data_IF_385396973990
#
_entry.id   IF_385396973990
#
_cell.length_a   1.000
_cell.length_b   1.000
_cell.length_c   1.000
_cell.angle_alpha   90.00
_cell.angle_beta   90.00
_cell.angle_gamma   90.00
#
_symmetry.space_group_name_H-M   'P 1'
#
loop_
_entity.id
_entity.type
_entity.pdbx_description
1 polymer ?
#
# COMPACT_ATOMS: atom_id res chain seq x y z
N UNK A 1 35.52 -24.40 -2.63
CA UNK A 1 36.47 -24.02 -3.48
C UNK A 1 35.11 -23.70 -4.60
N UNK A 2 35.83 -22.67 -5.46
CA UNK A 2 34.73 -22.22 -6.69
C UNK A 2 34.18 -21.17 -6.27
N UNK A 3 34.48 -19.94 -5.76
CA UNK A 3 33.91 -18.27 -5.67
C UNK A 3 35.08 -17.70 -6.01
N UNK A 4 34.58 -16.47 -6.64
CA UNK A 4 35.27 -15.75 -8.21
C UNK A 4 35.40 -16.18 -9.30
N UNK A 5 34.29 -15.84 -9.56
CA UNK A 5 34.12 -15.46 -11.31
C UNK A 5 32.76 -14.45 -11.72
N UNK A 6 33.69 -13.16 -12.27
CA UNK A 6 33.11 -11.75 -12.77
C UNK A 6 32.31 -11.23 -12.23
N UNK A 7 33.33 -10.14 -11.46
CA UNK A 7 32.14 -8.43 -11.46
C UNK A 7 33.02 -7.64 -11.98
N UNK A 8 33.23 -7.83 -13.63
CA UNK A 8 34.24 -6.25 -14.35
C UNK A 8 33.49 -5.63 -15.11
N UNK A 9 31.90 -5.70 -15.30
CA UNK A 9 31.23 -5.08 -16.34
C UNK A 9 30.03 -4.27 -16.03
N UNK A 10 30.74 -3.13 -15.16
CA UNK A 10 29.63 -1.77 -14.87
C UNK A 10 30.46 -0.76 -14.17
N UNK A 11 30.95 -0.18 -15.19
CA UNK A 11 31.56 0.99 -15.47
C UNK A 11 31.89 1.73 -16.65
N UNK A 12 30.97 1.36 -17.69
CA UNK A 12 31.02 2.46 -18.64
C UNK A 12 30.44 4.54 -18.39
N UNK A 13 31.79 4.80 -18.63
CA UNK A 13 30.94 6.21 -18.27
C UNK A 13 30.61 6.90 -19.72
N UNK A 14 29.08 7.57 -19.32
CA UNK A 14 28.25 7.90 -20.63
C UNK A 14 28.62 8.93 -21.15
N UNK A 15 29.78 8.93 -22.07
CA UNK A 15 30.26 9.80 -22.85
C UNK A 15 29.07 10.53 -23.59
N UNK A 16 28.04 11.36 -23.04
CA UNK A 16 27.44 12.49 -24.11
C UNK A 16 28.23 13.42 -24.71
N UNK A 17 28.35 12.47 -25.98
CA UNK A 17 28.75 13.82 -27.32
C UNK A 17 28.08 14.86 -27.77
N UNK A 18 28.40 15.76 -27.67
CA UNK A 18 27.84 17.21 -27.75
C UNK A 18 28.46 17.16 -28.69
N UNK A 19 27.28 17.38 -30.16
CA UNK A 19 27.95 17.64 -31.52
C UNK A 19 27.52 19.51 -31.63
N UNK A 20 28.76 19.87 -31.90
CA UNK A 20 28.72 21.33 -31.80
C UNK A 20 28.38 21.75 -33.40
N UNK A 21 27.20 21.92 -33.37
CA UNK A 21 27.39 22.81 -34.83
C UNK A 21 27.81 24.36 -35.43
N UNK A 22 29.07 24.21 -36.13
CA UNK A 22 29.88 24.87 -36.75
C UNK A 22 29.43 25.63 -37.55
N UNK A 23 27.89 26.76 -37.22
CA UNK A 23 27.64 27.98 -38.13
C UNK A 23 28.69 28.19 -38.89
N UNK A 24 29.21 27.82 -39.89
CA UNK A 24 29.78 28.62 -41.36
C UNK A 24 29.16 29.52 -42.31
N UNK A 25 29.64 30.84 -41.44
CA UNK A 25 29.08 32.15 -42.12
C UNK A 25 30.02 32.10 -43.33
N UNK A 26 29.67 32.12 -44.36
CA UNK A 26 30.38 32.79 -45.75
C UNK A 26 30.01 33.88 -46.11
N UNK A 27 30.86 34.82 -45.89
CA UNK A 27 30.31 36.31 -46.46
C UNK A 27 31.17 36.53 -47.56
N UNK A 28 30.35 36.70 -48.82
CA UNK A 28 30.16 37.13 -50.01
C UNK A 28 30.64 38.33 -49.91
N UNK A 29 31.98 38.66 -50.28
CA UNK A 29 32.28 40.06 -50.67
C UNK A 29 32.33 40.05 -52.42
N UNK A 30 30.90 41.18 -52.31
CA UNK A 30 30.35 41.68 -53.69
C UNK A 30 31.25 42.53 -53.83
N UNK A 31 32.58 42.44 -54.87
CA UNK A 31 32.81 43.77 -55.59
C UNK A 31 32.86 43.59 -56.85
N UNK A 32 31.56 44.63 -57.24
CA UNK A 32 32.08 44.96 -58.65
C UNK A 32 32.73 45.48 -59.28
N UNK A 33 33.17 45.22 -60.28
CA UNK A 33 34.10 46.04 -61.05
C UNK A 33 33.19 46.04 -62.39
N UNK A 34 32.76 46.47 -62.71
CA UNK A 34 32.64 46.28 -64.29
C UNK A 34 33.64 46.82 -65.28
N UNK A 35 34.08 45.88 -65.91
CA UNK A 35 34.91 46.13 -67.18
C UNK A 35 34.71 45.62 -68.47
N UNK A 36 34.67 46.16 -69.53
CA UNK A 36 33.83 46.00 -70.76
C UNK A 36 34.59 45.00 -71.59
N UNK A 37 33.81 44.36 -72.39
CA UNK A 37 34.61 43.59 -73.90
C UNK A 37 35.34 42.63 -73.99
N UNK A 38 34.72 41.47 -73.51
CA UNK A 38 35.34 40.24 -74.11
C UNK A 38 34.26 39.14 -74.53
N UNK A 39 34.24 38.82 -76.02
CA UNK A 39 33.19 37.69 -76.45
C UNK A 39 33.65 36.75 -76.00
N UNK A 40 33.61 35.82 -74.91
CA UNK A 40 33.72 34.58 -74.29
C UNK A 40 32.80 33.98 -74.97
N UNK A 41 33.22 32.79 -76.38
CA UNK A 41 32.98 32.07 -77.09
C UNK A 41 32.81 30.98 -76.08
N UNK A 42 31.13 30.61 -76.00
CA UNK A 42 30.76 29.57 -75.02
C UNK A 42 31.43 28.46 -75.76
N UNK A 43 32.45 27.78 -75.31
CA UNK A 43 33.03 26.99 -75.65
C UNK A 43 32.73 25.72 -74.76
N UNK A 44 31.52 25.08 -76.10
CA UNK A 44 31.21 24.09 -75.35
C UNK A 44 32.43 22.63 -75.47
N UNK A 45 32.63 22.42 -73.95
CA UNK A 45 33.80 21.72 -73.76
C UNK A 45 32.88 21.01 -73.16
N UNK A 46 32.59 19.44 -73.39
CA UNK A 46 32.51 18.43 -72.98
C UNK A 46 31.90 17.95 -72.14
N UNK A 47 30.36 18.30 -71.71
CA UNK A 47 29.24 17.91 -70.26
C UNK A 47 29.11 16.54 -70.58
N UNK A 48 29.62 15.40 -71.73
CA UNK A 48 29.26 14.04 -71.61
C UNK A 48 30.38 13.33 -71.07
N UNK A 49 31.70 13.71 -70.46
CA UNK A 49 32.87 12.83 -69.79
C UNK A 49 32.51 13.63 -68.47
N UNK A 50 31.87 14.69 -67.85
CA UNK A 50 31.84 14.73 -66.50
C UNK A 50 30.29 13.96 -66.21
N UNK A 51 28.98 14.44 -67.11
CA UNK A 51 28.04 13.36 -66.33
C UNK A 51 28.55 12.00 -66.31
N UNK A 52 29.43 11.63 -67.00
CA UNK A 52 29.78 9.76 -66.95
C UNK A 52 30.92 9.79 -65.90
N UNK A 53 31.62 10.68 -65.64
CA UNK A 53 32.48 10.70 -64.25
C UNK A 53 31.40 11.05 -63.21
N UNK A 54 30.33 11.32 -63.02
CA UNK A 54 29.63 11.98 -61.84
C UNK A 54 28.67 10.59 -61.74
N UNK A 55 28.14 9.72 -63.00
CA UNK A 55 27.71 8.48 -62.66
C UNK A 55 28.66 7.65 -62.03
N UNK A 56 29.92 7.15 -62.67
CA UNK A 56 30.67 6.56 -62.48
C UNK A 56 31.02 6.40 -60.92
N UNK A 57 31.34 7.55 -60.15
CA UNK A 57 31.68 8.22 -58.61
C UNK A 57 30.41 7.15 -57.97
N UNK A 58 29.27 7.55 -58.62
CA UNK A 58 27.75 7.09 -57.73
C UNK A 58 27.77 5.39 -58.33
N UNK A 59 27.48 4.92 -58.96
CA UNK A 59 27.85 3.59 -59.32
C UNK A 59 28.77 2.60 -58.68
N UNK A 60 30.31 3.39 -58.22
CA UNK A 60 30.69 2.72 -57.48
C UNK A 60 30.96 3.28 -55.57
N UNK A 61 29.93 4.19 -55.31
CA UNK A 61 29.83 4.43 -53.94
C UNK A 61 28.18 3.88 -53.71
N UNK A 62 27.46 3.86 -54.94
CA UNK A 62 26.17 2.48 -54.47
C UNK A 62 26.50 1.14 -54.19
N UNK A 63 27.44 0.78 -55.18
CA UNK A 63 27.93 -0.46 -55.28
C UNK A 63 29.04 -0.89 -53.45
N UNK A 64 29.61 -0.18 -53.29
CA UNK A 64 30.31 0.28 -52.13
C UNK A 64 29.36 0.34 -50.78
N UNK A 65 28.12 0.42 -51.06
CA UNK A 65 27.08 1.17 -49.90
C UNK A 65 26.23 -0.08 -50.18
N UNK A 66 26.51 -1.08 -50.67
CA UNK A 66 25.70 -2.51 -49.99
C UNK A 66 25.89 -2.85 -48.55
N UNK A 67 25.17 -2.76 -48.09
CA UNK A 67 25.75 -3.07 -46.89
C UNK A 67 25.29 -4.16 -46.12
N UNK A 68 24.36 -4.78 -46.96
CA UNK A 68 24.17 -6.20 -46.60
C UNK A 68 24.86 -7.28 -47.26
N UNK A 69 26.13 -7.08 -48.49
CA UNK A 69 27.20 -8.07 -48.63
C UNK A 69 28.41 -7.78 -48.56
N UNK A 70 28.60 -6.08 -47.88
CA UNK A 70 29.69 -5.51 -46.88
C UNK A 70 30.45 -6.80 -45.96
N UNK A 71 31.95 -6.98 -45.69
CA UNK A 71 32.11 -8.07 -44.85
C UNK A 71 31.66 -7.46 -43.16
N UNK A 72 31.80 -5.89 -43.22
CA UNK A 72 31.02 -5.48 -41.63
C UNK A 72 30.15 -5.71 -41.69
N UNK A 73 28.97 -5.85 -42.53
CA UNK A 73 27.38 -5.99 -42.23
C UNK A 73 27.52 -7.62 -41.91
N UNK A 74 28.14 -8.17 -42.49
CA UNK A 74 28.13 -9.53 -41.65
C UNK A 74 28.85 -9.95 -40.20
N UNK A 75 29.87 -9.47 -39.98
CA UNK A 75 30.25 -9.18 -38.36
C UNK A 75 29.39 -8.30 -37.31
N UNK A 76 28.46 -7.74 -38.03
CA UNK A 76 27.64 -7.25 -36.77
C UNK A 76 26.23 -7.87 -36.93
N UNK A 77 25.71 -8.70 -38.10
CA UNK A 77 24.81 -9.83 -38.00
C UNK A 77 25.31 -10.92 -36.77
N UNK A 78 26.06 -10.89 -37.33
CA UNK A 78 27.08 -12.57 -36.35
C UNK A 78 27.06 -12.17 -34.53
N UNK A 79 27.52 -10.52 -34.74
CA UNK A 79 27.28 -10.04 -33.09
C UNK A 79 25.89 -9.85 -32.86
N UNK A 80 25.19 -9.53 -33.51
CA UNK A 80 23.45 -9.57 -32.89
C UNK A 80 22.99 -10.94 -32.44
N UNK A 81 23.52 -11.58 -33.20
CA UNK A 81 23.13 -13.18 -33.23
C UNK A 81 23.80 -13.82 -31.93
N UNK A 82 24.86 -13.69 -31.67
CA UNK A 82 24.99 -13.63 -30.35
C UNK A 82 24.75 -13.15 -29.20
N UNK A 83 24.71 -11.96 -29.34
CA UNK A 83 23.86 -11.48 -28.06
C UNK A 83 22.35 -11.94 -27.93
N UNK A 84 21.59 -12.13 -29.16
CA UNK A 84 20.24 -12.66 -29.07
C UNK A 84 20.55 -13.97 -28.33
N UNK A 85 21.56 -14.46 -28.08
CA UNK A 85 21.88 -16.11 -27.81
C UNK A 85 22.13 -15.84 -26.23
N UNK A 86 22.80 -14.90 -25.77
CA UNK A 86 23.07 -15.19 -24.86
C UNK A 86 22.14 -14.48 -23.62
N UNK A 87 21.53 -13.24 -24.60
CA UNK A 87 19.72 -12.76 -23.86
C UNK A 87 19.16 -13.76 -23.82
N UNK A 88 18.95 -14.52 -24.59
CA UNK A 88 17.98 -16.28 -24.38
C UNK A 88 18.41 -16.78 -23.00
N UNK A 89 19.73 -17.34 -23.49
CA UNK A 89 20.26 -17.72 -21.90
C UNK A 89 19.99 -16.82 -20.94
N UNK A 90 20.59 -15.88 -20.56
CA UNK A 90 20.25 -15.05 -19.18
C UNK A 90 18.33 -14.83 -19.08
N UNK A 91 17.86 -14.85 -19.93
CA UNK A 91 16.63 -14.75 -19.74
C UNK A 91 15.93 -15.97 -18.60
N UNK A 92 16.40 -16.74 -19.14
CA UNK A 92 16.02 -18.53 -19.05
C UNK A 92 17.06 -19.35 -17.79
N UNK A 93 18.06 -18.19 -17.44
CA UNK A 93 18.27 -18.25 -16.26
C UNK A 93 17.63 -17.72 -15.35
N UNK A 94 17.27 -16.24 -15.21
CA UNK A 94 16.85 -15.69 -14.79
C UNK A 94 14.83 -16.08 -14.17
N UNK A 95 14.44 -16.40 -15.46
CA UNK A 95 13.35 -17.15 -15.22
C UNK A 95 12.95 -17.91 -14.34
N UNK A 96 13.87 -19.64 -14.59
CA UNK A 96 14.65 -20.26 -13.24
C UNK A 96 14.77 -20.16 -12.05
N UNK A 97 15.72 -19.41 -12.01
CA UNK A 97 16.14 -19.02 -10.53
C UNK A 97 14.83 -17.93 -10.04
N UNK A 98 13.68 -16.86 -10.43
CA UNK A 98 12.26 -16.58 -10.13
C UNK A 98 11.52 -17.19 -9.34
N UNK A 99 11.45 -18.70 -10.04
CA UNK A 99 10.94 -19.74 -8.86
C UNK A 99 11.01 -19.97 -7.63
N UNK A 100 12.44 -20.68 -7.91
CA UNK A 100 12.92 -20.84 -6.72
C UNK A 100 13.09 -19.94 -5.50
N UNK A 101 13.23 -18.63 -5.95
CA UNK A 101 12.90 -17.59 -5.18
C UNK A 101 11.52 -16.93 -4.79
N UNK A 102 10.77 -17.09 -5.94
CA UNK A 102 9.39 -17.00 -5.18
C UNK A 102 8.90 -18.25 -4.34
N UNK A 103 9.36 -19.26 -4.05
CA UNK A 103 8.76 -20.14 -3.47
C UNK A 103 9.64 -19.72 -2.03
N UNK A 104 11.06 -19.47 -1.77
CA UNK A 104 11.79 -19.28 -0.92
C UNK A 104 11.00 -17.94 0.35
N UNK A 105 10.53 -17.16 -0.88
CA UNK A 105 10.13 -15.70 -0.40
C UNK A 105 8.85 -16.08 0.38
N UNK A 106 8.28 -17.07 -0.58
CA UNK A 106 6.56 -17.49 0.04
C UNK A 106 7.37 -17.67 1.53
N UNK A 107 7.97 -18.85 1.47
CA UNK A 107 8.38 -19.85 2.80
C UNK A 107 8.56 -18.76 3.90
N UNK A 108 9.46 -17.96 3.49
CA UNK A 108 9.76 -17.09 4.46
C UNK A 108 8.13 -15.54 4.91
N UNK A 109 7.59 -16.02 4.17
CA UNK A 109 6.50 -15.16 4.52
C UNK A 109 5.51 -16.14 5.76
N UNK A 110 5.39 -17.21 5.64
CA UNK A 110 4.78 -18.10 6.01
C UNK A 110 5.24 -18.41 7.16
N UNK A 111 6.74 -18.36 7.47
CA UNK A 111 7.09 -18.47 8.36
C UNK A 111 7.18 -17.23 9.13
N UNK A 112 7.31 -16.02 8.82
CA UNK A 112 6.90 -14.63 9.29
C UNK A 112 5.25 -14.91 10.09
N UNK A 113 4.74 -15.09 9.47
CA UNK A 113 3.60 -14.91 9.48
C UNK A 113 2.97 -15.72 11.08
N UNK A 114 3.18 -16.79 10.77
CA UNK A 114 3.27 -17.97 12.01
C UNK A 114 4.42 -17.83 13.31
N UNK A 115 4.96 -17.02 13.24
CA UNK A 115 6.34 -16.19 14.21
C UNK A 115 5.17 -15.20 14.74
N UNK A 116 4.28 -14.26 14.01
CA UNK A 116 3.99 -13.49 14.73
C UNK A 116 2.27 -13.85 15.25
N UNK A 117 2.05 -14.78 15.08
CA UNK A 117 0.47 -15.42 14.99
C UNK A 117 0.84 -16.04 16.48
N UNK A 118 2.29 -16.65 16.99
CA UNK A 118 2.84 -17.17 18.13
C UNK A 118 2.98 -15.78 18.87
N UNK A 119 3.54 -14.94 18.80
CA UNK A 119 3.66 -13.59 19.53
C UNK A 119 2.44 -13.13 19.44
N UNK A 120 1.60 -12.86 18.94
CA UNK A 120 0.07 -12.57 19.24
C UNK A 120 -0.73 -13.16 20.47
N UNK A 121 -0.22 -14.83 20.25
CA UNK A 121 -1.20 -15.50 21.09
C UNK A 121 -0.40 -15.69 22.41
N UNK A 122 0.89 -15.36 22.76
CA UNK A 122 1.45 -15.79 23.88
C UNK A 122 1.55 -14.04 24.46
N UNK A 123 1.42 -12.90 23.95
CA UNK A 123 1.08 -11.46 24.55
C UNK A 123 -0.22 -11.92 24.77
N UNK A 124 -1.26 -12.48 24.19
CA UNK A 124 -3.14 -12.41 24.88
C UNK A 124 -2.72 -13.40 26.21
N UNK A 125 -1.87 -14.32 26.20
CA UNK A 125 -1.95 -15.38 27.28
C UNK A 125 -1.25 -14.59 28.38
N UNK A 126 -0.17 -13.59 27.80
CA UNK A 126 0.42 -12.81 29.03
C UNK A 126 -0.61 -12.14 29.78
N UNK A 127 -1.45 -11.43 29.10
CA UNK A 127 -2.36 -10.66 29.48
C UNK A 127 -3.43 -10.99 30.39
N UNK A 128 -4.07 -12.30 30.19
CA UNK A 128 -5.08 -12.97 30.56
C UNK A 128 -4.09 -13.04 31.92
N UNK A 129 -3.08 -13.63 32.25
CA UNK A 129 -2.03 -14.20 33.63
C UNK A 129 -2.48 -12.77 33.96
N UNK A 130 -2.06 -11.34 33.60
CA UNK A 130 -1.87 -10.13 34.51
C UNK A 130 -3.53 -9.65 34.81
N UNK A 131 -4.01 -10.02 33.96
CA UNK A 131 -5.82 -9.35 34.15
C UNK A 131 -5.96 -10.57 35.58
N UNK A 132 -5.99 -11.87 35.66
CA UNK A 132 -6.12 -12.55 36.42
C UNK A 132 -5.71 -12.37 38.00
N UNK A 133 -4.42 -11.83 37.79
CA UNK A 133 -3.61 -11.60 38.82
C UNK A 133 -3.82 -10.04 39.63
N UNK A 134 -4.28 -9.51 38.29
CA UNK A 134 -4.69 -7.89 39.46
C UNK A 134 -6.03 -8.16 40.28
N UNK A 135 -6.99 -9.03 39.64
CA UNK A 135 -8.38 -9.87 39.82
C UNK A 135 -7.98 -10.01 41.53
N UNK A 136 -6.83 -11.09 41.31
CA UNK A 136 -6.49 -11.27 42.73
C UNK A 136 -6.47 -10.30 43.94
N UNK A 137 -5.38 -9.69 43.36
CA UNK A 137 -4.78 -8.41 44.39
C UNK A 137 -5.67 -7.53 44.75
N UNK A 138 -6.64 -7.09 43.83
CA UNK A 138 -8.15 -6.38 43.90
C UNK A 138 -8.53 -7.28 45.18
N UNK A 139 -8.67 -8.49 45.26
CA UNK A 139 -9.95 -9.06 45.97
C UNK A 139 -8.91 -9.19 47.02
N UNK A 140 -7.59 -9.85 47.24
CA UNK A 140 -6.59 -9.70 48.77
C UNK A 140 -7.06 -8.33 49.50
N UNK A 141 -6.83 -7.20 48.91
CA UNK A 141 -6.55 -6.06 49.40
C UNK A 141 -8.17 -5.69 50.13
N UNK A 142 -9.27 -5.91 49.19
CA UNK A 142 -10.08 -5.87 49.33
C UNK A 142 -10.60 -6.67 50.99
N UNK A 143 -9.93 -7.63 51.19
CA UNK A 143 -10.12 -8.46 52.66
C UNK A 143 -9.30 -7.88 53.49
N UNK A 144 -8.16 -7.40 53.27
CA UNK A 144 -7.69 -6.62 54.31
C UNK A 144 -8.43 -5.46 55.10
N UNK A 145 -9.18 -4.46 53.81
CA UNK A 145 -10.05 -3.97 54.39
C UNK A 145 -10.79 -3.52 55.10
N UNK A 146 -11.31 -4.69 55.96
CA UNK A 146 -12.29 -5.64 56.48
C UNK A 146 -11.50 -5.03 57.83
N UNK A 147 -10.39 -5.65 58.47
CA UNK A 147 -9.21 -6.22 59.31
C UNK A 147 -8.55 -4.85 59.58
N UNK A 148 -8.22 -4.08 58.81
CA UNK A 148 -7.18 -3.08 58.74
C UNK A 148 -7.94 -1.54 59.67
N UNK A 149 -7.02 -0.47 60.97
CA UNK A 149 -7.66 0.34 61.29
C UNK A 149 -8.11 1.51 60.31
N UNK A 150 -8.73 2.69 60.96
CA UNK A 150 -8.88 3.55 60.28
C UNK A 150 -8.14 4.53 58.92
N UNK A 151 -6.71 4.69 60.02
CA UNK A 151 -5.91 5.55 58.91
C UNK A 151 -5.28 4.67 58.03
N UNK A 152 -5.18 3.31 57.94
CA UNK A 152 -4.80 2.51 57.25
C UNK A 152 -5.60 2.09 55.79
N UNK A 153 -7.15 2.30 56.14
CA UNK A 153 -7.42 1.96 54.93
C UNK A 153 -7.38 2.76 53.85
N UNK A 154 -7.61 4.47 54.43
CA UNK A 154 -7.38 5.15 53.23
C UNK A 154 -5.96 5.16 52.00
N UNK A 155 -5.01 4.22 52.73
CA UNK A 155 -4.16 4.27 51.36
C UNK A 155 -4.28 3.03 50.57
N UNK A 156 -5.05 1.78 51.35
CA UNK A 156 -5.63 0.52 50.59
C UNK A 156 -6.85 0.77 49.45
N UNK A 157 -7.45 1.45 50.10
CA UNK A 157 -8.24 2.33 48.75
C UNK A 157 -7.76 2.94 47.85
N UNK A 158 -7.09 3.99 48.02
CA UNK A 158 -6.05 4.77 46.70
C UNK A 158 -5.23 3.46 46.35
N UNK A 159 -4.85 2.33 46.57
CA UNK A 159 -4.10 1.19 46.07
C UNK A 159 -5.22 0.34 45.14
N UNK A 160 -6.32 -0.27 46.02
CA UNK A 160 -7.64 -0.65 44.47
C UNK A 160 -7.35 0.11 43.79
N UNK A 161 -7.85 1.77 43.87
CA UNK A 161 -8.56 2.57 42.74
C UNK A 161 -6.68 2.46 41.45
N UNK A 162 -5.83 2.20 41.59
CA UNK A 162 -4.90 2.10 40.96
C UNK A 162 -4.48 1.04 40.21
N UNK A 163 -5.00 -0.21 40.91
CA UNK A 163 -5.41 -1.53 40.22
C UNK A 163 -6.17 -1.79 39.05
N UNK A 164 -7.73 -1.24 40.15
CA UNK A 164 -8.58 -0.84 39.25
C UNK A 164 -8.18 -0.18 37.82
N UNK A 165 -7.70 0.81 37.78
CA UNK A 165 -7.08 1.71 36.54
C UNK A 165 -6.40 0.83 35.44
N UNK A 166 -5.41 0.48 36.42
CA UNK A 166 -4.40 -0.71 35.77
C UNK A 166 -5.30 -1.89 35.25
N UNK A 167 -6.24 -2.31 35.53
CA UNK A 167 -6.56 -3.13 35.02
C UNK A 167 -8.10 -2.88 33.97
N UNK A 168 -8.57 -1.41 34.01
CA UNK A 168 -9.23 -0.64 32.79
C UNK A 168 -8.35 -0.36 31.88
N UNK A 169 -7.18 -0.18 32.21
CA UNK A 169 -6.17 0.10 31.15
C UNK A 169 -5.77 -0.82 29.88
N UNK A 170 -5.89 -2.54 30.60
CA UNK A 170 -5.48 -3.73 29.96
C UNK A 170 -6.89 -4.52 29.66
N UNK A 171 -7.98 -3.59 29.95
CA UNK A 171 -9.47 -4.39 29.14
C UNK A 171 -9.57 -3.34 27.89
N UNK A 172 -8.70 -2.15 27.82
CA UNK A 172 -8.60 -1.41 26.91
C UNK A 172 -7.80 -1.66 25.72
N UNK A 173 -7.11 -2.99 25.68
CA UNK A 173 -6.03 -3.41 24.94
C UNK A 173 -6.90 -3.16 22.97
N UNK A 174 -6.32 -2.25 22.66
CA UNK A 174 -6.98 -2.23 21.39
C UNK A 174 -7.05 -3.34 20.58
N UNK A 175 -8.29 -4.08 19.72
CA UNK A 175 -8.18 -5.04 19.25
C UNK A 175 -8.14 -4.58 17.66
N UNK A 176 -6.66 -4.96 17.06
CA UNK A 176 -6.51 -4.93 15.51
C UNK A 176 -6.70 -6.47 14.87
N UNK A 177 -6.93 -5.88 13.81
CA UNK A 177 -7.67 -7.00 12.96
C UNK A 177 -7.07 -6.35 11.43
N UNK A 178 -6.71 -7.43 10.77
CA UNK A 178 -6.72 -7.39 8.88
C UNK A 178 -7.46 -8.01 8.38
N UNK A 179 -8.41 -7.56 7.48
CA UNK A 179 -9.51 -8.02 6.83
C UNK A 179 -9.59 -7.17 5.52
N UNK A 180 -9.98 -7.94 4.82
CA UNK A 180 -10.39 -7.37 3.14
C UNK A 180 -11.37 -8.27 2.77
N UNK A 181 -12.02 -7.90 1.76
CA UNK A 181 -13.52 -8.44 0.96
C UNK A 181 -15.07 -8.27 1.56
N UNK A 182 -16.24 -8.62 1.53
CA UNK A 182 -17.34 -8.67 1.22
C UNK A 182 -17.77 -9.78 3.00
N UNK A 183 -17.40 -10.42 2.66
CA UNK A 183 -17.60 -11.72 3.76
C UNK A 183 -16.84 -10.85 5.40
N UNK A 184 -18.40 -11.17 6.24
CA UNK A 184 -18.15 -10.04 7.56
C UNK A 184 -17.17 -11.30 8.45
N UNK A 185 -16.05 -10.40 9.39
CA UNK A 185 -15.48 -10.95 10.16
C UNK A 185 -15.89 -10.52 11.49
N UNK A 186 -16.94 -11.47 12.20
CA UNK A 186 -17.45 -11.22 13.56
C UNK A 186 -16.46 -11.42 14.60
N UNK A 187 -16.17 -10.89 15.54
CA UNK A 187 -15.90 -10.34 17.21
C UNK A 187 -16.18 -10.59 18.01
N UNK A 188 -16.57 -11.59 18.43
CA UNK A 188 -17.68 -11.76 20.06
C UNK A 188 -16.94 -10.75 21.12
N UNK A 189 -17.69 -10.10 21.32
CA UNK A 189 -17.65 -9.25 22.45
C UNK A 189 -19.11 -9.60 23.62
N UNK A 190 -18.25 -9.26 25.03
CA UNK A 190 -19.55 -9.29 26.05
C UNK A 190 -18.92 -8.12 26.74
N UNK A 191 -19.63 -6.59 26.33
CA UNK A 191 -19.21 -5.62 27.20
C UNK A 191 -20.25 -4.70 27.41
N UNK A 192 -20.64 -4.25 29.06
CA UNK A 192 -21.78 -3.63 29.78
C UNK A 192 -22.12 -2.19 29.07
N UNK A 193 -22.46 -1.98 28.34
CA UNK A 193 -23.08 -0.51 27.83
C UNK A 193 -23.48 0.29 29.23
N UNK A 194 -22.79 1.88 29.45
CA UNK A 194 -23.68 2.59 30.47
C UNK A 194 -23.70 4.15 29.35
N UNK A 195 -24.10 4.65 29.84
CA UNK A 195 -24.64 6.21 29.33
C UNK A 195 -23.35 7.04 29.44
N UNK A 196 -22.04 6.93 29.42
CA UNK A 196 -20.74 7.05 29.20
C UNK A 196 -19.78 6.33 27.83
N UNK A 197 -20.76 4.91 27.74
CA UNK A 197 -19.79 3.78 26.72
C UNK A 197 -19.14 4.76 25.66
N UNK A 198 -18.33 4.86 24.87
CA UNK A 198 -17.53 5.42 24.12
C UNK A 198 -16.89 4.31 22.63
N UNK A 199 -17.41 4.11 22.01
CA UNK A 199 -16.94 3.08 21.02
C UNK A 199 -15.48 4.27 20.02
N UNK A 200 -14.12 3.34 20.10
CA UNK A 200 -13.16 4.30 19.05
C UNK A 200 -12.75 3.11 18.26
N UNK A 201 -12.99 3.30 17.33
CA UNK A 201 -11.99 2.78 16.06
C UNK A 201 -11.06 3.71 15.44
N UNK A 202 -9.93 2.86 14.80
CA UNK A 202 -8.74 3.55 13.64
C UNK A 202 -9.09 2.59 12.97
N UNK A 203 -9.33 3.18 11.71
CA UNK A 203 -8.94 2.51 10.58
C UNK A 203 -8.20 2.54 9.62
N UNK A 204 -7.51 1.74 9.24
CA UNK A 204 -6.18 2.24 8.00
C UNK A 204 -6.43 1.55 6.91
N UNK A 205 -6.92 2.28 5.72
CA UNK A 205 -7.21 1.84 4.59
C UNK A 205 -6.32 1.96 3.06
N UNK A 206 -6.30 0.36 3.03
CA UNK A 206 -5.39 0.57 1.60
C UNK A 206 -5.07 1.96 0.72
N UNK A 207 -6.13 2.04 0.45
CA UNK A 207 -6.22 3.33 -0.38
C UNK A 207 -7.60 4.35 -0.27
N UNK A 208 -7.17 5.51 -0.36
CA UNK A 208 -8.06 7.04 0.19
C UNK A 208 -9.41 6.28 -0.76
N UNK A 209 -10.49 6.25 -0.12
CA UNK A 209 -11.96 5.82 -0.77
C UNK A 209 -12.26 4.83 -0.75
N UNK A 210 -11.83 3.65 -0.36
CA UNK A 210 -11.50 2.45 0.00
C UNK A 210 -13.13 1.79 1.03
N UNK A 211 -14.19 1.52 0.04
CA UNK A 211 -15.09 1.31 1.72
C UNK A 211 -14.78 0.23 2.12
N UNK A 212 -15.43 0.45 3.40
CA UNK A 212 -15.60 -0.80 5.11
C UNK A 212 -16.95 -0.27 5.50
N UNK A 213 -16.98 -1.08 6.48
CA UNK A 213 -18.67 -1.05 7.27
C UNK A 213 -17.45 -1.97 8.66
N UNK A 214 -17.93 -1.39 10.05
CA UNK A 214 -17.81 -1.81 10.83
C UNK A 214 -19.46 -1.73 11.83
N UNK A 215 -19.80 -2.99 11.91
CA UNK A 215 -21.22 -2.56 12.79
C UNK A 215 -21.08 -3.61 13.93
N UNK A 216 -21.88 -2.95 15.37
CA UNK A 216 -21.57 -3.26 16.54
C UNK A 216 -23.33 -3.47 16.94
N UNK A 217 -22.91 -5.08 17.45
CA UNK A 217 -24.38 -5.85 17.70
C UNK A 217 -24.69 -5.00 19.45
N UNK A 218 -25.74 -4.54 19.07
CA UNK A 218 -26.34 -4.42 20.60
C UNK A 218 -27.22 -4.97 20.72
N UNK A 219 -27.24 -6.10 22.14
CA UNK A 219 -28.15 -6.84 22.78
C UNK A 219 -29.15 -5.14 23.78
N UNK A 220 -30.51 -5.17 23.70
CA UNK A 220 -31.36 -4.26 24.33
C UNK A 220 -31.76 -5.21 25.67
N UNK A 221 -32.25 -4.39 26.87
CA UNK A 221 -32.66 -4.89 27.96
C UNK A 221 -34.24 -6.35 27.89
N UNK A 222 -34.78 -5.64 26.99
CA UNK A 222 -35.82 -6.61 26.36
C UNK A 222 -35.40 -7.94 24.96
N UNK A 223 -34.09 -8.16 25.62
CA UNK A 223 -32.94 -9.10 24.88
C UNK A 223 -33.43 -9.29 23.10
N UNK A 224 -33.30 -7.74 22.62
CA UNK A 224 -33.45 -7.84 21.18
C UNK A 224 -32.19 -7.58 20.52
N UNK A 225 -32.08 -7.50 19.52
CA UNK A 225 -30.85 -7.66 18.89
C UNK A 225 -30.86 -6.19 17.40
N UNK A 226 -30.03 -5.52 17.43
CA UNK A 226 -29.47 -3.97 17.20
C UNK A 226 -28.19 -4.32 16.50
N UNK A 227 -28.31 -3.86 15.13
CA UNK A 227 -26.77 -3.45 14.71
C UNK A 227 -26.89 -1.59 14.63
N UNK A 228 -25.72 -1.50 14.83
CA UNK A 228 -25.42 0.05 14.68
C UNK A 228 -23.85 0.40 13.88
N UNK A 229 -23.98 0.62 12.70
CA UNK A 229 -22.77 0.43 11.24
C UNK A 229 -22.66 1.81 11.39
N UNK A 230 -21.24 1.92 11.02
CA UNK A 230 -20.43 3.07 10.43
C UNK A 230 -19.54 2.63 9.78
N UNK A 231 -19.89 3.49 8.39
CA UNK A 231 -19.15 3.00 6.80
C UNK A 231 -18.46 4.11 6.42
N UNK A 232 -17.28 4.24 5.68
CA UNK A 232 -16.54 4.27 4.93
C UNK A 232 -17.01 4.49 3.70
N UNK A 233 -17.60 5.39 2.67
CA UNK A 233 -18.00 5.39 1.28
C UNK A 233 -18.09 6.61 0.19
N UNK A 234 -18.57 6.45 -0.99
CA UNK A 234 -18.55 7.85 -2.01
C UNK A 234 -19.12 8.67 -1.48
N UNK A 235 -20.32 8.48 -0.72
CA UNK A 235 -21.24 9.62 -0.26
C UNK A 235 -21.71 9.35 1.12
N UNK A 236 -22.02 10.44 1.71
CA UNK A 236 -22.72 10.48 2.72
C UNK A 236 -24.13 10.22 2.75
N UNK A 237 -24.22 8.87 3.67
CA UNK A 237 -26.03 8.58 3.78
C UNK A 237 -25.90 8.03 5.11
N UNK A 238 -27.23 7.65 5.31
CA UNK A 238 -28.21 6.74 6.79
C UNK A 238 -29.06 5.88 5.91
N UNK A 239 -28.36 4.59 6.26
CA UNK A 239 -29.27 3.50 6.38
C UNK A 239 -30.11 2.55 7.35
N UNK A 240 -31.32 2.97 7.17
CA UNK A 240 -32.29 2.54 8.30
C UNK A 240 -33.28 0.82 7.19
N UNK A 241 -32.45 -0.32 7.96
CA UNK A 241 -33.03 -1.71 7.56
C UNK A 241 -34.73 -1.46 7.60
N UNK A 242 -35.41 -1.52 6.77
CA UNK A 242 -37.19 -1.49 6.60
C UNK A 242 -37.75 -2.56 7.99
N UNK A 243 -37.15 -3.52 8.32
CA UNK A 243 -36.89 -4.24 9.82
C UNK A 243 -37.20 -3.64 10.85
N UNK A 244 -35.84 -1.72 11.17
CA UNK A 244 -36.10 -1.08 12.07
C UNK A 244 -34.97 -2.01 12.69
N UNK A 245 -34.07 -3.32 12.69
CA UNK A 245 -32.63 -3.44 13.52
C UNK A 245 -31.71 -3.32 12.78
N UNK A 246 -31.03 -2.26 11.66
CA UNK A 246 -30.43 -2.25 11.47
C UNK A 246 -30.04 -0.61 11.40
N UNK A 247 -29.46 -0.01 11.82
CA UNK A 247 -28.99 1.59 11.53
C UNK A 247 -27.68 2.19 11.01
N UNK A 248 -27.44 2.69 10.26
CA UNK A 248 -25.79 2.91 9.66
C UNK A 248 -25.83 4.28 9.30
N UNK A 249 -24.29 4.66 9.81
CA UNK A 249 -24.08 6.11 9.10
C UNK A 249 -22.87 6.08 8.13
N UNK A 250 -23.18 6.23 6.94
CA UNK A 250 -21.36 6.28 5.88
C UNK A 250 -21.40 7.66 5.81
N UNK A 251 -19.83 7.84 5.74
CA UNK A 251 -19.42 9.05 5.72
C UNK A 251 -18.32 9.24 4.86
N UNK A 252 -17.42 10.36 3.81
CA UNK A 252 -17.15 10.07 3.27
C UNK A 252 -14.95 10.79 3.85
N UNK A 253 -14.25 9.54 3.83
CA UNK A 253 -12.95 10.26 4.20
C UNK A 253 -11.83 10.10 3.09
N UNK A 254 -11.77 11.46 3.33
CA UNK A 254 -10.01 11.71 2.63
C UNK A 254 -8.98 11.81 2.92
N UNK A 255 -8.98 10.58 3.87
CA UNK A 255 -7.70 10.21 4.20
C UNK A 255 -7.24 8.81 4.26
N UNK A 256 -6.25 7.66 4.55
CA UNK A 256 -5.99 6.38 4.54
C UNK A 256 -6.19 6.07 5.97
N UNK A 257 -6.36 6.95 6.58
CA UNK A 257 -6.64 7.08 8.15
C UNK A 257 -7.80 7.36 8.78
N UNK A 258 -8.82 6.91 9.42
CA UNK A 258 -10.30 6.94 9.60
C UNK A 258 -10.10 6.81 10.95
N UNK A 259 -10.71 7.81 11.59
CA UNK A 259 -10.98 7.82 12.93
C UNK A 259 -12.58 8.09 12.93
N UNK A 260 -12.98 6.83 14.28
CA UNK A 260 -14.80 7.16 14.79
C UNK A 260 -14.10 7.01 16.12
N UNK A 261 -15.16 7.82 16.90
CA UNK A 261 -15.40 7.72 18.16
C UNK A 261 -16.71 8.71 18.44
N UNK A 262 -17.79 7.61 19.17
CA UNK A 262 -19.25 7.77 19.37
C UNK A 262 -19.21 7.43 20.63
N UNK A 263 -20.44 7.88 21.06
CA UNK A 263 -21.14 7.78 22.60
C UNK A 263 -22.02 5.89 22.15
N UNK A 264 -22.03 5.40 22.56
CA UNK A 264 -22.99 4.40 21.89
C UNK A 264 -24.05 4.21 22.30
N UNK A 265 -24.78 5.11 23.61
CA UNK A 265 -26.02 5.40 23.62
C UNK A 265 -26.88 6.27 23.31
N UNK A 266 -26.14 7.56 22.88
CA UNK A 266 -26.46 8.53 21.99
C UNK A 266 -26.82 7.82 20.72
N UNK A 267 -26.04 6.96 20.09
CA UNK A 267 -25.89 6.82 18.53
C UNK A 267 -27.48 5.93 18.04
N UNK A 268 -27.27 4.79 19.24
CA UNK A 268 -28.15 4.11 19.24
C UNK A 268 -29.49 4.92 19.57
N UNK A 269 -30.05 6.23 20.84
CA UNK A 269 -31.31 6.92 20.51
C UNK A 269 -31.03 7.61 19.03
N UNK A 270 -30.27 7.50 18.69
CA UNK A 270 -30.36 8.15 17.11
C UNK A 270 -30.85 7.84 16.07
N UNK A 271 -30.62 6.19 15.96
CA UNK A 271 -31.01 5.65 15.08
C UNK A 271 -32.44 4.53 15.48
N UNK A 272 -32.97 4.62 16.69
CA UNK A 272 -34.16 3.96 16.60
C UNK A 272 -34.35 4.82 18.33
N UNK A 273 -34.74 6.32 17.56
CA UNK A 273 -35.63 7.24 18.66
C UNK A 273 -37.49 6.31 19.08
N UNK A 274 -37.68 5.37 18.22
CA UNK A 274 -38.99 4.64 18.14
C UNK A 274 -38.94 3.65 19.37
N UNK A 275 -37.83 3.77 19.76
CA UNK A 275 -37.69 2.50 21.06
C UNK A 275 -37.63 2.88 22.80
N UNK A 276 -38.66 2.56 23.15
CA UNK A 276 -38.48 2.81 24.53
C UNK A 276 -37.24 1.27 25.26
N UNK A 277 -36.45 1.22 24.76
CA UNK A 277 -35.47 0.07 25.44
C UNK A 277 -34.16 0.79 25.58
N UNK A 278 -33.67 0.07 26.29
CA UNK A 278 -31.80 0.44 26.42
C UNK A 278 -31.17 -0.26 25.82
N UNK A 279 -29.80 0.53 25.35
CA UNK A 279 -28.89 -0.59 25.06
C UNK A 279 -28.36 -1.50 26.48
N UNK A 280 -27.84 -2.02 26.66
CA UNK A 280 -27.56 -3.28 27.54
C UNK A 280 -26.02 -3.82 27.46
N UNK A 281 -25.70 -4.36 26.25
CA UNK A 281 -24.60 -5.00 26.20
C UNK A 281 -24.40 -5.21 24.22
N UNK A 282 -23.05 -4.70 24.76
CA UNK A 282 -22.26 -4.95 23.01
C UNK A 282 -22.22 -6.49 22.87
N UNK A 283 -22.74 -7.21 21.93
CA UNK A 283 -22.43 -8.40 21.85
C UNK A 283 -21.19 -9.09 20.72
N UNK A 284 -21.43 -8.60 19.91
CA UNK A 284 -20.60 -8.35 18.85
C UNK A 284 -19.60 -7.23 18.06
N UNK A 285 -18.67 -7.28 17.57
CA UNK A 285 -18.43 -6.25 16.54
C UNK A 285 -17.84 -6.85 15.17
N UNK A 286 -18.71 -6.06 14.18
CA UNK A 286 -18.47 -7.32 12.61
C UNK A 286 -17.43 -6.41 11.93
N UNK A 287 -16.80 -6.65 11.18
CA UNK A 287 -15.76 -6.15 10.80
C UNK A 287 -16.17 -6.80 8.94
N UNK A 288 -16.16 -5.16 7.95
CA UNK A 288 -16.31 -5.35 6.27
C UNK A 288 -15.52 -4.72 5.86
N UNK A 289 -14.68 -5.79 4.57
CA UNK A 289 -14.24 -4.94 3.75
C UNK A 289 -14.95 -4.40 2.27
N UNK A 290 -14.21 -3.73 1.55
CA UNK A 290 -14.98 -3.54 -0.05
C UNK A 290 -14.93 -4.57 -0.80
N UNK A 291 -16.15 -4.48 -1.14
CA UNK A 291 -16.46 -6.19 -2.21
C UNK A 291 -16.12 -5.52 -3.51
N UNK A 292 -15.19 -4.04 -4.14
CA UNK A 292 -14.65 -4.21 -5.09
C UNK A 292 -13.12 -3.95 -5.36
N UNK A 293 -12.46 -3.52 -3.77
CA UNK A 293 -11.51 -3.50 -3.40
C UNK A 293 -10.90 -4.18 -2.30
N UNK A 294 -10.33 -5.11 -3.07
CA UNK A 294 -9.38 -6.43 -2.14
C UNK A 294 -8.42 -6.19 -1.41
N UNK A 295 -7.98 -4.82 -1.32
CA UNK A 295 -7.24 -4.60 -0.49
C UNK A 295 -7.23 -4.86 0.95
N UNK A 296 -5.60 -5.09 1.77
CA UNK A 296 -6.24 -5.33 3.39
C UNK A 296 -6.55 -4.08 3.91
N UNK A 297 -7.68 -4.13 4.87
CA UNK A 297 -7.68 -3.32 5.93
C UNK A 297 -7.37 -3.42 7.20
N UNK A 298 -6.64 -2.31 7.68
CA UNK A 298 -6.57 -2.78 9.35
C UNK A 298 -7.53 -1.96 9.87
N UNK A 299 -8.39 -2.93 11.16
CA UNK A 299 -9.55 -2.15 11.74
C UNK A 299 -8.51 -2.53 13.18
N UNK A 300 -8.65 -1.24 13.83
CA UNK A 300 -8.72 -1.16 15.23
C UNK A 300 -9.27 -0.68 16.53
N UNK A 301 -9.71 -1.13 17.26
CA UNK A 301 -11.09 -0.73 17.96
C UNK A 301 -10.63 -0.59 19.35
N UNK A 302 -11.65 0.09 20.35
CA UNK A 302 -11.55 -0.66 21.95
C UNK A 302 -13.05 0.15 22.44
N UNK A 303 -13.74 0.14 23.22
CA UNK A 303 -14.69 -0.01 23.53
C UNK A 303 -14.11 0.56 25.28
N UNK A 304 -15.12 1.82 25.38
CA UNK A 304 -14.12 2.64 26.67
C UNK A 304 -15.24 3.10 27.52
#
# INVERSE_FOLDING_TARGET
>A
MTKYFLFFFLIIPFLAQTQGTTKDTATFHTKSTVQKDTVVIIQQITDDNIAKNYQQILEKTNNQLSLWWNPYGLFVGMLGGLFAVLATIAAFIIYRQSKEYRDLIKKSLEEHQLALEKLVTEKNNQLKIYDASLDKSIMEYNEQLKTVSEDNKKQIKEFISKLEEQKEYIDTQVHTYKHSGWQHKDILENYSINQNTNFYARITLNQIGQTFVIYIKIITSDNKKYWLGFSGGVKNDIYKDKGGHEYSRTKIYNSKEVVIQENIVSFFKEGFQQLNTLPIQIGCVRLRGSNTDLGEITFSYKII
#
